data_IF_872496432150
#
_entry.id   IF_872496432150
#
_cell.length_a   1.000
_cell.length_b   1.000
_cell.length_c   1.000
_cell.angle_alpha   90.00
_cell.angle_beta   90.00
_cell.angle_gamma   90.00
#
_symmetry.space_group_name_H-M   'P 1'
#
loop_
_entity.id
_entity.type
_entity.pdbx_description
1 polymer ?
#
# COMPACT_ATOMS: atom_id res chain seq x y z
N UNK A 1 -37.10 35.47 -41.42
CA UNK A 1 -37.18 35.92 -39.97
C UNK A 1 -35.76 36.37 -39.64
N UNK A 2 -35.43 37.60 -38.93
CA UNK A 2 -34.25 38.13 -38.20
C UNK A 2 -34.89 37.19 -36.37
N UNK A 3 -34.11 36.26 -36.38
CA UNK A 3 -34.56 36.16 -34.76
C UNK A 3 -33.67 37.31 -34.07
N UNK A 4 -34.83 38.00 -33.52
CA UNK A 4 -34.46 39.18 -32.41
C UNK A 4 -34.10 38.17 -30.80
N UNK A 5 -33.11 37.56 -30.61
CA UNK A 5 -32.44 36.60 -29.73
C UNK A 5 -33.13 35.50 -29.21
N UNK A 6 -35.01 35.15 -29.24
CA UNK A 6 -35.72 34.49 -28.74
C UNK A 6 -36.85 34.53 -29.72
N UNK A 7 -37.42 33.46 -29.85
CA UNK A 7 -38.74 33.53 -30.27
C UNK A 7 -39.73 33.42 -29.02
N UNK A 8 -40.48 34.38 -28.91
CA UNK A 8 -41.84 33.74 -27.79
C UNK A 8 -42.99 33.14 -28.29
N UNK A 9 -43.31 31.98 -27.76
CA UNK A 9 -44.44 31.39 -28.59
C UNK A 9 -45.92 31.98 -27.89
N UNK A 10 -47.32 31.56 -28.45
CA UNK A 10 -47.92 32.24 -27.66
C UNK A 10 -48.58 31.87 -25.90
N UNK A 11 -47.51 31.27 -25.42
CA UNK A 11 -47.54 30.91 -24.52
C UNK A 11 -46.47 31.62 -23.74
N UNK A 12 -46.20 32.43 -23.80
CA UNK A 12 -44.71 33.13 -23.28
C UNK A 12 -43.42 32.05 -23.27
N UNK A 13 -43.38 31.27 -24.08
CA UNK A 13 -41.90 30.36 -24.00
C UNK A 13 -41.04 30.66 -24.63
N UNK A 14 -39.78 31.09 -24.05
CA UNK A 14 -38.47 31.77 -25.40
C UNK A 14 -37.80 30.60 -26.11
N UNK A 15 -37.66 30.22 -27.16
CA UNK A 15 -37.24 29.91 -28.11
C UNK A 15 -35.80 30.22 -28.24
N UNK A 16 -34.65 29.35 -28.16
CA UNK A 16 -33.73 29.40 -29.14
C UNK A 16 -33.56 29.38 -30.72
N UNK A 17 -33.24 30.46 -31.29
CA UNK A 17 -32.85 29.77 -33.15
C UNK A 17 -32.12 29.08 -33.21
N UNK A 18 -32.54 28.39 -34.05
CA UNK A 18 -32.43 26.82 -35.05
C UNK A 18 -31.65 26.82 -36.00
N UNK A 19 -30.58 25.85 -36.19
CA UNK A 19 -30.43 25.55 -37.50
C UNK A 19 -30.82 25.07 -38.68
N UNK A 20 -30.69 24.74 -39.67
CA UNK A 20 -31.29 23.39 -40.75
C UNK A 20 -31.09 22.30 -39.89
N UNK A 21 -29.81 21.55 -38.85
CA UNK A 21 -29.75 20.38 -38.67
C UNK A 21 -30.44 20.15 -37.00
N UNK A 22 -30.98 21.30 -36.84
CA UNK A 22 -31.65 21.47 -35.30
C UNK A 22 -30.89 22.28 -34.02
N UNK A 23 -29.78 22.16 -33.95
CA UNK A 23 -29.13 22.94 -33.34
C UNK A 23 -29.64 24.44 -33.00
N UNK A 24 -29.84 24.34 -31.64
CA UNK A 24 -30.05 26.21 -30.80
C UNK A 24 -28.78 26.93 -31.12
N UNK A 25 -28.81 28.19 -31.02
CA UNK A 25 -27.81 28.71 -31.06
C UNK A 25 -27.73 30.30 -30.44
N UNK A 26 -27.19 30.49 -29.23
CA UNK A 26 -26.93 31.89 -29.21
C UNK A 26 -27.16 33.32 -29.99
N UNK A 27 -27.40 34.05 -29.80
CA UNK A 27 -27.06 35.48 -30.52
C UNK A 27 -26.21 36.13 -29.65
N UNK A 28 -25.25 36.79 -30.72
CA UNK A 28 -23.87 37.51 -29.92
C UNK A 28 -24.43 38.63 -29.27
N UNK A 29 -23.87 38.84 -28.08
CA UNK A 29 -24.39 39.94 -26.91
C UNK A 29 -22.81 39.96 -26.24
N UNK A 30 -23.32 41.74 -25.87
CA UNK A 30 -22.12 41.88 -24.94
C UNK A 30 -22.76 41.97 -23.25
N UNK A 31 -24.32 41.75 -23.35
CA UNK A 31 -25.02 41.66 -22.02
C UNK A 31 -25.32 39.97 -21.55
N UNK A 32 -24.66 39.54 -20.45
CA UNK A 32 -24.56 37.99 -19.83
C UNK A 32 -25.76 37.79 -19.67
N UNK A 33 -26.92 38.54 -18.76
CA UNK A 33 -28.44 38.56 -18.64
C UNK A 33 -28.85 38.31 -19.62
N UNK A 34 -28.92 38.35 -21.16
CA UNK A 34 -29.90 38.27 -22.08
C UNK A 34 -29.70 36.63 -22.88
N UNK A 35 -28.88 35.98 -22.59
CA UNK A 35 -28.56 34.83 -22.85
C UNK A 35 -29.32 33.95 -22.81
N UNK A 36 -29.99 33.60 -21.94
CA UNK A 36 -30.84 32.56 -21.46
C UNK A 36 -32.04 32.48 -21.72
N UNK A 37 -32.81 31.91 -22.86
CA UNK A 37 -34.05 31.67 -22.94
C UNK A 37 -34.98 30.93 -21.72
N UNK A 38 -36.18 31.51 -21.42
CA UNK A 38 -37.18 31.13 -20.33
C UNK A 38 -38.26 30.01 -20.78
N UNK A 39 -38.62 28.93 -19.93
CA UNK A 39 -39.52 28.33 -20.08
C UNK A 39 -40.71 29.08 -19.40
N UNK A 40 -42.30 27.99 -19.92
CA UNK A 40 -43.38 28.59 -19.37
C UNK A 40 -43.97 28.92 -18.38
N UNK A 41 -42.59 28.80 -17.42
CA UNK A 41 -42.72 28.88 -15.95
C UNK A 41 -41.54 30.05 -15.02
N UNK A 42 -40.91 30.14 -16.68
CA UNK A 42 -40.46 31.50 -16.30
C UNK A 42 -38.55 31.12 -16.35
N UNK A 43 -38.74 29.75 -16.24
CA UNK A 43 -37.19 28.88 -15.56
C UNK A 43 -36.21 29.37 -16.70
N UNK A 44 -35.23 29.81 -16.59
CA UNK A 44 -34.18 29.70 -17.44
C UNK A 44 -33.64 28.49 -18.06
N UNK A 45 -33.20 28.26 -19.24
CA UNK A 45 -32.49 27.09 -19.72
C UNK A 45 -31.29 27.24 -20.66
N UNK A 46 -30.09 26.26 -21.06
CA UNK A 46 -29.10 26.36 -21.83
C UNK A 46 -30.21 26.01 -23.33
N UNK A 47 -29.03 26.88 -24.45
CA UNK A 47 -29.32 25.79 -25.97
C UNK A 47 -29.11 24.69 -25.76
N UNK A 48 -29.53 23.56 -27.24
CA UNK A 48 -29.27 22.17 -27.15
C UNK A 48 -28.85 22.63 -28.91
N UNK A 49 -27.68 21.83 -28.96
CA UNK A 49 -27.64 20.84 -30.13
C UNK A 49 -28.50 19.71 -30.34
N UNK A 50 -28.52 19.31 -31.80
CA UNK A 50 -29.15 18.26 -32.14
C UNK A 50 -29.23 17.06 -32.33
N UNK A 51 -28.08 16.93 -30.75
CA UNK A 51 -27.90 15.31 -29.90
C UNK A 51 -28.54 15.58 -28.70
N UNK A 52 -29.55 16.77 -28.34
CA UNK A 52 -30.16 17.65 -27.06
C UNK A 52 -29.19 17.48 -25.87
N UNK A 53 -27.66 17.58 -26.16
CA UNK A 53 -26.98 18.16 -25.36
C UNK A 53 -26.68 19.41 -25.26
N UNK A 54 -26.50 20.32 -23.64
CA UNK A 54 -26.86 21.24 -23.32
C UNK A 54 -25.41 22.18 -23.93
N UNK A 55 -25.43 23.74 -24.19
CA UNK A 55 -24.34 24.56 -24.48
C UNK A 55 -23.90 25.81 -23.87
N UNK A 56 -22.90 25.71 -23.65
CA UNK A 56 -22.98 27.28 -23.01
C UNK A 56 -22.71 28.51 -23.74
N UNK A 57 -23.54 29.61 -23.30
CA UNK A 57 -23.15 30.92 -24.07
C UNK A 57 -21.96 31.28 -23.55
N UNK A 58 -20.99 31.75 -24.41
CA UNK A 58 -19.91 32.87 -24.98
C UNK A 58 -20.26 34.08 -24.87
N UNK A 59 -19.88 34.96 -23.65
CA UNK A 59 -19.91 36.53 -23.31
C UNK A 59 -18.82 36.82 -23.08
N UNK A 60 -17.93 37.86 -24.20
CA UNK A 60 -16.54 38.02 -24.11
C UNK A 60 -15.40 37.17 -23.97
N UNK A 61 -15.78 36.18 -24.93
CA UNK A 61 -14.60 34.92 -24.87
C UNK A 61 -14.64 33.91 -23.32
N UNK A 62 -15.92 34.28 -22.53
CA UNK A 62 -16.21 34.07 -21.71
C UNK A 62 -17.28 32.62 -21.32
N UNK A 63 -17.67 31.70 -20.70
CA UNK A 63 -18.79 30.74 -21.02
C UNK A 63 -19.30 31.47 -19.71
N UNK A 64 -20.96 31.81 -19.46
CA UNK A 64 -21.88 32.72 -18.58
C UNK A 64 -22.22 31.06 -18.29
N UNK A 65 -22.30 30.81 -16.62
CA UNK A 65 -23.19 30.00 -15.94
C UNK A 65 -24.83 30.26 -15.73
N UNK A 66 -25.67 29.47 -16.17
CA UNK A 66 -26.68 30.13 -15.75
C UNK A 66 -27.02 30.06 -14.16
N UNK A 67 -27.45 30.87 -13.51
CA UNK A 67 -27.57 31.04 -12.07
C UNK A 67 -29.07 31.11 -11.99
N UNK A 68 -29.52 30.67 -10.78
CA UNK A 68 -30.78 30.79 -10.20
C UNK A 68 -31.28 31.77 -9.50
N UNK A 69 -32.62 31.88 -9.64
CA UNK A 69 -32.92 33.14 -7.52
C UNK A 69 -32.19 33.01 -6.37
N UNK A 70 -31.65 31.76 -6.33
CA UNK A 70 -31.27 31.79 -5.14
C UNK A 70 -29.71 31.87 -5.28
N UNK A 71 -28.99 32.17 -6.76
CA UNK A 71 -27.64 32.81 -6.20
C UNK A 71 -26.84 31.28 -7.15
N UNK A 72 -26.98 30.45 -7.01
CA UNK A 72 -26.84 28.80 -7.52
C UNK A 72 -26.74 28.84 -9.16
N UNK A 73 -25.40 28.21 -9.08
CA UNK A 73 -24.78 28.66 -10.49
C UNK A 73 -25.14 26.85 -11.08
N UNK A 74 -25.68 26.01 -12.07
CA UNK A 74 -26.25 25.54 -12.73
C UNK A 74 -25.31 24.85 -13.77
N UNK A 75 -24.83 23.51 -14.17
CA UNK A 75 -24.21 23.04 -15.24
C UNK A 75 -24.61 22.70 -16.12
N UNK A 76 -24.35 22.99 -17.80
CA UNK A 76 -25.08 22.55 -18.90
C UNK A 76 -24.69 20.40 -18.88
N UNK A 77 -25.84 19.95 -19.45
CA UNK A 77 -25.99 18.66 -19.34
C UNK A 77 -25.91 18.16 -20.38
N UNK A 78 -25.12 16.66 -20.85
CA UNK A 78 -25.11 15.74 -21.76
C UNK A 78 -27.23 16.03 -21.71
N UNK A 79 -27.17 14.80 -23.26
CA UNK A 79 -28.45 14.00 -23.88
C UNK A 79 -28.78 13.05 -22.15
N UNK A 80 -28.23 12.60 -21.85
CA UNK A 80 -27.91 11.67 -20.70
C UNK A 80 -28.47 12.18 -19.12
N UNK A 81 -28.32 13.17 -18.65
CA UNK A 81 -28.35 14.06 -17.83
C UNK A 81 -27.44 14.57 -16.88
N UNK A 82 -25.78 14.04 -17.72
CA UNK A 82 -24.86 14.34 -16.67
C UNK A 82 -23.86 15.72 -16.98
N UNK A 83 -24.08 16.49 -16.20
CA UNK A 83 -23.54 17.89 -15.92
C UNK A 83 -21.83 18.19 -16.32
N UNK A 84 -21.26 18.96 -17.56
CA UNK A 84 -20.70 19.30 -18.10
C UNK A 84 -19.99 20.36 -17.24
N UNK A 85 -18.83 20.83 -17.48
CA UNK A 85 -18.16 21.72 -17.22
C UNK A 85 -17.65 22.20 -18.12
N UNK A 86 -17.97 23.92 -18.46
CA UNK A 86 -17.47 24.82 -19.49
C UNK A 86 -15.89 25.10 -19.83
N UNK A 87 -15.59 24.93 -21.33
CA UNK A 87 -14.07 24.58 -21.19
C UNK A 87 -14.01 25.26 -22.21
N UNK A 88 -12.81 26.28 -22.11
CA UNK A 88 -11.98 27.66 -22.23
C UNK A 88 -11.61 26.79 -23.61
N UNK A 89 -10.67 27.71 -24.69
CA UNK A 89 -9.92 27.40 -26.10
C UNK A 89 -9.07 27.07 -25.51
N UNK A 90 -8.51 26.78 -24.42
CA UNK A 90 -7.15 26.72 -23.82
C UNK A 90 -7.28 25.04 -23.26
N UNK A 91 -8.32 24.35 -23.45
CA UNK A 91 -8.81 23.07 -22.94
C UNK A 91 -9.07 23.15 -21.20
N UNK A 92 -8.60 24.10 -20.85
CA UNK A 92 -9.76 24.50 -18.77
C UNK A 92 -10.67 24.00 -18.94
N UNK A 93 -11.24 23.24 -17.97
CA UNK A 93 -12.59 23.59 -17.45
C UNK A 93 -12.56 24.59 -16.49
N UNK A 94 -13.45 24.96 -16.04
CA UNK A 94 -14.30 26.20 -15.29
C UNK A 94 -15.00 25.63 -14.40
N UNK A 95 -14.91 26.00 -12.98
CA UNK A 95 -15.86 25.61 -11.96
C UNK A 95 -16.56 26.58 -11.40
N UNK A 96 -17.60 26.41 -11.35
CA UNK A 96 -18.33 27.25 -10.68
C UNK A 96 -18.22 27.80 -9.31
N UNK A 97 -19.02 29.13 -9.08
CA UNK A 97 -18.51 29.28 -7.79
C UNK A 97 -20.27 29.60 -6.61
N UNK A 98 -20.69 29.64 -5.93
CA UNK A 98 -21.73 30.22 -5.32
C UNK A 98 -21.42 31.55 -5.17
N UNK A 99 -22.59 32.48 -4.31
CA UNK A 99 -22.26 33.63 -4.00
C UNK A 99 -21.07 33.88 -2.54
N UNK A 100 -20.87 32.95 -1.57
CA UNK A 100 -20.09 32.35 -0.90
C UNK A 100 -18.51 32.14 -1.63
N UNK A 101 -18.32 32.17 -2.37
CA UNK A 101 -17.10 31.95 -3.48
C UNK A 101 -16.60 30.22 -3.34
N UNK A 102 -18.05 29.57 -2.72
CA UNK A 102 -17.91 28.03 -2.90
C UNK A 102 -17.92 27.59 -4.00
N UNK A 103 -16.79 26.30 -4.73
CA UNK A 103 -16.79 25.32 -5.76
C UNK A 103 -18.07 24.64 -5.22
N UNK A 104 -18.69 25.01 -6.93
CA UNK A 104 -19.96 24.17 -6.92
C UNK A 104 -19.09 23.06 -8.05
N UNK A 105 -19.19 21.42 -7.79
CA UNK A 105 -18.92 20.70 -8.37
C UNK A 105 -19.98 20.00 -9.11
N UNK A 106 -19.12 20.01 -10.51
CA UNK A 106 -20.69 19.37 -11.45
C UNK A 106 -20.88 17.69 -11.22
N UNK A 107 -21.90 17.25 -11.47
CA UNK A 107 -22.49 15.74 -11.15
C UNK A 107 -22.10 14.54 -12.42
N UNK A 108 -21.93 13.67 -12.63
CA UNK A 108 -22.29 12.90 -13.36
C UNK A 108 -23.54 12.23 -13.81
N UNK A 109 -24.11 11.16 -14.64
CA UNK A 109 -25.43 10.30 -14.39
C UNK A 109 -26.05 9.81 -13.03
N UNK A 110 -24.94 9.80 -12.19
CA UNK A 110 -25.42 8.62 -10.80
C UNK A 110 -25.29 9.98 -9.83
N UNK A 111 -25.43 11.22 -10.06
CA UNK A 111 -25.35 12.11 -8.83
C UNK A 111 -24.11 12.61 -8.18
N UNK A 112 -23.18 11.60 -8.70
CA UNK A 112 -21.81 11.83 -8.04
C UNK A 112 -21.12 12.84 -8.38
N UNK A 113 -20.62 13.81 -7.72
CA UNK A 113 -19.41 14.78 -7.74
C UNK A 113 -17.93 14.36 -8.33
N UNK A 114 -17.66 15.07 -9.64
CA UNK A 114 -16.30 14.98 -10.14
C UNK A 114 -15.94 16.21 -10.27
N UNK A 115 -14.43 16.21 -10.16
CA UNK A 115 -13.05 17.70 -10.58
C UNK A 115 -13.39 18.38 -11.83
N UNK A 116 -12.76 19.70 -12.29
CA UNK A 116 -12.56 19.85 -13.38
C UNK A 116 -11.33 19.28 -14.03
N UNK A 117 -11.06 19.69 -14.98
CA UNK A 117 -9.58 19.48 -15.72
C UNK A 117 -8.92 20.91 -15.83
N UNK A 118 -7.97 20.79 -15.77
CA UNK A 118 -6.77 21.33 -16.66
C UNK A 118 -6.52 21.49 -17.72
N UNK A 119 -5.47 22.75 -18.16
CA UNK A 119 -5.43 22.23 -19.80
C UNK A 119 -4.14 21.16 -20.55
N UNK A 120 -3.61 20.87 -18.98
CA UNK A 120 -2.63 19.47 -19.36
C UNK A 120 -3.61 18.11 -19.40
N UNK A 121 -5.26 17.95 -18.85
CA UNK A 121 -5.52 16.91 -18.44
C UNK A 121 -5.86 16.75 -17.00
N UNK A 122 -4.80 17.72 -15.85
CA UNK A 122 -5.00 16.97 -14.55
C UNK A 122 -6.50 17.40 -14.12
N UNK A 123 -6.98 16.67 -13.12
CA UNK A 123 -7.83 17.38 -12.45
C UNK A 123 -7.94 18.24 -11.43
N UNK A 124 -7.91 18.96 -10.78
CA UNK A 124 -7.82 20.38 -9.88
C UNK A 124 -9.10 21.04 -9.08
N UNK A 125 -8.81 21.01 -7.41
CA UNK A 125 -9.34 21.31 -6.46
C UNK A 125 -9.03 23.48 -6.86
N UNK A 126 -10.18 24.11 -6.55
CA UNK A 126 -10.37 25.45 -6.74
C UNK A 126 -9.94 25.80 -5.19
N UNK A 127 -10.03 25.29 -4.02
CA UNK A 127 -9.80 25.24 -2.42
C UNK A 127 -9.52 24.19 -2.04
N UNK A 128 -7.97 23.44 -1.61
CA UNK A 128 -7.82 22.42 -1.24
C UNK A 128 -8.28 22.03 0.30
N UNK A 129 -9.06 23.08 0.87
CA UNK A 129 -10.24 22.84 1.87
C UNK A 129 -11.38 22.21 1.63
N UNK A 130 -11.59 22.33 0.31
CA UNK A 130 -13.15 21.93 -0.36
C UNK A 130 -12.99 20.58 -1.33
N UNK A 131 -12.27 19.60 -0.98
CA UNK A 131 -12.29 18.19 -1.59
C UNK A 131 -13.89 18.03 -1.53
N UNK A 132 -14.05 17.09 -2.78
CA UNK A 132 -15.39 16.46 -3.10
C UNK A 132 -15.54 15.41 -1.77
N UNK A 133 -16.35 15.04 -0.89
CA UNK A 133 -16.64 14.01 -0.01
C UNK A 133 -17.87 12.71 -0.24
N UNK A 134 -17.64 11.92 -0.36
CA UNK A 134 -18.76 10.57 -0.42
C UNK A 134 -19.37 10.80 0.84
N UNK A 135 -20.56 10.12 0.18
CA UNK A 135 -21.65 9.73 1.43
C UNK A 135 -21.10 9.21 2.82
N UNK A 136 -19.93 8.38 2.81
CA UNK A 136 -19.35 7.65 3.81
C UNK A 136 -18.16 9.10 4.47
N UNK A 137 -18.19 9.92 3.80
CA UNK A 137 -17.06 10.89 4.57
C UNK A 137 -15.50 10.69 3.74
N UNK A 138 -15.52 10.11 2.67
CA UNK A 138 -14.04 9.19 2.14
C UNK A 138 -14.09 10.33 1.21
N UNK A 139 -12.71 10.73 1.17
CA UNK A 139 -12.17 11.83 0.62
C UNK A 139 -11.74 11.45 -1.10
N UNK A 140 -12.92 12.22 -2.01
CA UNK A 140 -12.53 12.14 -3.59
C UNK A 140 -11.27 12.58 -3.69
N UNK A 141 -9.82 12.26 -4.46
CA UNK A 141 -8.83 13.03 -4.65
C UNK A 141 -9.01 13.28 -5.99
N UNK A 142 -8.10 14.53 -6.72
CA UNK A 142 -8.74 14.64 -8.14
C UNK A 142 -7.45 14.15 -8.69
N UNK A 143 -7.60 13.57 -10.06
CA UNK A 143 -6.64 12.97 -10.68
C UNK A 143 -5.65 13.36 -11.59
N UNK A 144 -4.51 12.84 -11.71
CA UNK A 144 -3.60 13.17 -12.40
C UNK A 144 -4.42 13.02 -14.13
N UNK A 145 -3.25 13.40 -14.82
CA UNK A 145 -3.56 13.13 -16.52
C UNK A 145 -3.45 11.67 -17.00
N UNK A 146 -2.24 10.56 -15.95
CA UNK A 146 -2.54 9.08 -15.96
C UNK A 146 -3.26 8.54 -14.97
N UNK A 147 -4.34 8.86 -14.48
CA UNK A 147 -5.57 8.45 -13.64
C UNK A 147 -4.88 7.77 -12.47
N UNK A 148 -3.84 8.66 -11.74
CA UNK A 148 -3.34 8.24 -10.42
C UNK A 148 -3.99 10.02 -9.25
N UNK A 149 -4.58 9.43 -8.26
CA UNK A 149 -4.67 10.15 -7.10
C UNK A 149 -3.67 11.35 -6.81
N UNK A 150 -3.83 12.43 -6.60
CA UNK A 150 -3.14 14.15 -6.25
C UNK A 150 -3.57 14.29 -4.83
N UNK A 151 -2.53 13.58 -3.85
CA UNK A 151 -2.76 14.14 -2.39
C UNK A 151 -2.63 15.71 -2.21
N UNK A 152 -3.09 16.72 -1.06
CA UNK A 152 -2.65 17.93 -0.41
C UNK A 152 -1.13 17.67 -0.21
N UNK A 153 -0.18 18.27 -0.94
CA UNK A 153 1.23 18.70 -0.41
C UNK A 153 1.27 19.69 1.06
N UNK A 154 2.21 19.11 1.95
CA UNK A 154 2.51 19.91 3.13
C UNK A 154 3.92 19.22 3.14
N UNK A 155 4.88 20.49 3.01
CA UNK A 155 6.24 20.70 2.47
C UNK A 155 6.45 19.76 1.66
N UNK A 156 5.84 19.74 0.81
CA UNK A 156 6.66 18.58 -0.10
C UNK A 156 6.24 17.18 -0.13
N UNK A 157 5.85 16.74 1.39
CA UNK A 157 4.92 15.08 1.36
C UNK A 157 3.31 15.25 1.03
N UNK A 158 3.26 14.68 0.34
CA UNK A 158 1.78 14.11 -0.16
C UNK A 158 1.34 13.58 1.34
N UNK A 159 0.07 14.40 2.03
CA UNK A 159 -0.76 13.84 3.11
C UNK A 159 -2.11 13.25 3.17
N UNK A 160 -2.62 12.56 3.84
CA UNK A 160 -3.91 11.62 3.87
C UNK A 160 -4.61 12.68 4.34
N UNK A 161 -5.82 13.14 4.27
CA UNK A 161 -6.63 13.49 4.54
C UNK A 161 -7.98 12.67 5.49
N UNK A 162 -8.11 12.78 6.55
CA UNK A 162 -8.84 12.16 7.62
C UNK A 162 -10.55 11.88 7.00
N UNK A 163 -10.27 10.30 7.44
CA UNK A 163 -11.80 10.03 6.97
C UNK A 163 -13.17 10.95 7.66
N UNK A 164 -14.01 11.23 7.63
CA UNK A 164 -15.18 12.20 8.42
C UNK A 164 -15.77 11.02 9.02
N UNK A 165 -15.71 11.63 10.88
CA UNK A 165 -16.30 10.51 11.56
C UNK A 165 -15.81 9.47 11.92
N UNK A 166 -14.23 9.30 11.34
CA UNK A 166 -13.59 8.05 11.85
C UNK A 166 -12.11 8.69 12.57
N UNK A 167 -12.11 9.00 13.67
CA UNK A 167 -10.77 9.13 14.93
C UNK A 167 -9.67 8.08 14.06
N UNK A 168 -8.31 8.37 13.81
CA UNK A 168 -6.90 7.67 13.35
C UNK A 168 -7.37 6.97 11.88
N UNK A 169 -8.72 7.23 11.22
CA UNK A 169 -8.92 6.47 9.63
C UNK A 169 -8.55 7.63 8.43
N UNK A 170 -8.01 7.20 7.60
CA UNK A 170 -7.42 8.01 6.40
C UNK A 170 -8.25 7.39 5.34
N UNK A 171 -8.78 8.66 4.00
CA UNK A 171 -8.94 8.27 2.67
C UNK A 171 -8.06 8.05 2.46
N UNK A 172 -7.80 6.73 1.26
CA UNK A 172 -6.98 6.59 0.63
C UNK A 172 -7.89 7.17 -0.94
N UNK A 173 -6.95 8.16 -1.66
CA UNK A 173 -6.93 7.80 -2.96
C UNK A 173 -7.09 6.77 -4.30
N UNK A 174 -8.53 7.04 -5.18
CA UNK A 174 -7.92 5.88 -5.86
C UNK A 174 -7.91 6.20 -7.27
N UNK A 175 -6.44 4.68 -8.05
CA UNK A 175 -6.81 5.49 -9.19
C UNK A 175 -8.04 5.26 -10.65
N UNK A 176 -7.88 5.14 -11.65
CA UNK A 176 -8.80 5.26 -12.75
C UNK A 176 -9.47 3.95 -13.07
N UNK A 177 -8.64 2.84 -12.09
CA UNK A 177 -8.76 1.22 -12.66
C UNK A 177 -9.46 0.87 -11.03
N UNK A 178 -9.50 1.95 -10.26
CA UNK A 178 -10.33 1.82 -8.91
C UNK A 178 -9.40 0.98 -7.70
N UNK A 179 -8.19 0.64 -8.19
CA UNK A 179 -6.75 0.85 -6.90
C UNK A 179 -6.90 2.14 -6.23
N UNK A 180 -6.87 1.52 -4.94
CA UNK A 180 -6.17 2.72 -3.80
C UNK A 180 -4.75 2.86 -3.86
N UNK A 181 -4.28 3.96 -4.09
CA UNK A 181 -2.84 3.99 -3.39
C UNK A 181 -2.57 4.95 -2.32
N UNK A 182 -1.03 4.68 -2.04
CA UNK A 182 -0.50 5.02 -0.72
C UNK A 182 -0.23 6.59 -1.25
N UNK A 183 0.08 7.64 -0.52
CA UNK A 183 0.32 8.96 -0.22
C UNK A 183 1.67 8.83 -0.83
N UNK A 184 2.93 10.15 -1.06
CA UNK A 184 4.24 9.74 -1.11
C UNK A 184 4.86 10.92 -0.27
N UNK A 185 6.34 10.38 0.32
CA UNK A 185 6.46 11.30 1.58
C UNK A 185 8.00 12.43 -0.04
N UNK A 186 8.97 12.83 1.05
CA UNK A 186 9.60 13.70 0.11
C UNK A 186 10.77 13.22 -0.53
N UNK A 187 10.96 11.97 -0.72
CA UNK A 187 12.13 10.97 -1.40
C UNK A 187 10.73 10.54 -2.75
N UNK A 188 9.86 10.83 -2.78
CA UNK A 188 8.96 10.32 -3.91
C UNK A 188 7.96 8.61 -3.58
N UNK A 189 8.85 7.95 -2.23
CA UNK A 189 8.27 6.57 -2.00
C UNK A 189 6.72 6.74 -1.38
N UNK A 190 5.78 5.76 -2.00
CA UNK A 190 5.05 5.70 -0.87
C UNK A 190 4.90 4.93 0.16
N UNK A 191 4.06 5.99 1.60
CA UNK A 191 4.15 5.92 2.63
C UNK A 191 2.78 5.32 3.34
N UNK A 192 2.62 4.00 4.47
CA UNK A 192 1.73 3.57 5.02
C UNK A 192 1.52 4.90 5.87
N UNK A 193 -0.13 4.77 5.89
CA UNK A 193 -0.79 6.05 6.81
C UNK A 193 -0.55 5.15 8.99
N UNK A 194 -0.38 6.49 9.61
CA UNK A 194 0.18 5.88 10.70
C UNK A 194 -1.17 5.09 11.71
N UNK A 195 -2.42 4.69 10.81
CA UNK A 195 -3.24 4.35 11.17
C UNK A 195 -3.36 2.50 11.27
N UNK A 196 -2.38 2.49 10.23
CA UNK A 196 -2.20 0.87 10.11
C UNK A 196 -3.00 0.78 8.79
N UNK A 197 -3.69 1.30 8.67
CA UNK A 197 -4.95 1.01 7.34
C UNK A 197 -3.85 0.20 6.13
N UNK A 198 -4.64 -0.22 5.09
CA UNK A 198 -3.34 -1.05 3.96
C UNK A 198 -4.68 -0.22 2.93
N UNK A 199 -3.94 0.16 1.78
CA UNK A 199 -4.46 0.26 0.39
C UNK A 199 -4.60 -0.94 -0.32
N UNK A 200 -6.24 -1.10 -0.92
CA UNK A 200 -6.68 -2.39 -1.49
C UNK A 200 -7.11 -2.15 -3.16
N UNK A 201 -6.56 -3.03 -3.86
CA UNK A 201 -6.79 -3.28 -5.18
C UNK A 201 -8.38 -3.01 -5.51
N UNK A 202 -9.08 -2.65 -6.30
CA UNK A 202 -10.57 -2.43 -6.71
C UNK A 202 -11.13 -4.05 -6.29
N UNK A 203 -10.60 -5.19 -6.10
CA UNK A 203 -10.95 -6.24 -5.86
C UNK A 203 -11.03 -6.32 -4.14
N UNK A 204 -10.70 -5.66 -3.50
CA UNK A 204 -10.08 -5.66 -2.12
C UNK A 204 -8.96 -6.06 -1.51
N UNK A 205 -8.04 -6.67 -2.61
CA UNK A 205 -6.99 -7.26 -2.05
C UNK A 205 -5.67 -5.88 -1.63
N UNK A 206 -5.18 -6.12 -0.06
CA UNK A 206 -4.42 -5.23 0.02
C UNK A 206 -3.05 -5.21 -0.42
N UNK A 207 -2.84 -3.97 -0.95
CA UNK A 207 -1.15 -3.25 -1.70
C UNK A 207 -0.33 -2.95 -0.44
N UNK A 208 0.97 -3.51 -1.02
CA UNK A 208 1.75 -2.74 -0.24
C UNK A 208 2.33 -1.13 -1.12
N UNK A 209 2.95 -0.69 0.19
CA UNK A 209 3.94 0.34 -0.53
C UNK A 209 5.29 0.02 -1.24
N UNK A 210 5.03 1.23 -2.59
CA UNK A 210 6.57 1.00 -3.44
C UNK A 210 7.61 2.06 -3.28
N UNK A 211 8.70 1.75 -2.90
CA UNK A 211 9.58 2.95 -3.59
C UNK A 211 9.84 3.44 -4.94
N UNK A 212 10.35 4.94 -5.37
CA UNK A 212 10.52 5.29 -6.69
C UNK A 212 10.77 4.47 -7.33
N UNK A 213 11.93 3.46 -7.12
CA UNK A 213 11.81 2.35 -8.12
C UNK A 213 11.16 1.17 -8.74
N UNK A 214 10.41 1.33 -7.36
CA UNK A 214 8.95 0.20 -7.65
C UNK A 214 9.50 -0.99 -6.75
N UNK A 215 9.96 -0.65 -6.17
CA UNK A 215 10.36 -2.33 -4.53
C UNK A 215 9.68 -1.90 -3.93
N UNK A 216 8.96 -3.12 -3.50
CA UNK A 216 8.05 -3.08 -2.01
C UNK A 216 8.73 -2.91 -1.16
N UNK A 217 7.74 -2.03 -0.12
CA UNK A 217 8.08 -1.41 1.20
C UNK A 217 6.96 -2.24 2.31
N UNK A 218 7.86 -3.42 3.24
CA UNK A 218 6.73 -4.25 3.80
C UNK A 218 6.54 -2.94 4.88
N UNK A 219 5.47 -3.25 5.62
CA UNK A 219 4.57 -2.44 6.62
C UNK A 219 5.66 -3.34 7.54
N UNK A 220 5.87 -2.14 8.78
CA UNK A 220 6.55 -2.68 10.19
C UNK A 220 5.81 -2.75 11.13
N UNK A 221 5.92 -3.72 12.07
CA UNK A 221 5.36 -3.53 13.45
C UNK A 221 5.49 -2.91 14.61
N UNK A 222 5.21 -2.63 15.81
CA UNK A 222 5.87 -2.06 17.20
C UNK A 222 7.31 -2.32 17.03
N UNK A 223 7.71 -3.53 16.95
CA UNK A 223 9.11 -4.27 17.41
C UNK A 223 10.00 -3.68 15.83
N UNK A 224 9.68 -3.24 14.68
CA UNK A 224 10.35 -2.91 13.00
C UNK A 224 10.51 -4.05 12.54
N UNK A 225 9.96 -5.32 13.13
CA UNK A 225 9.86 -6.58 12.29
C UNK A 225 8.62 -5.75 10.62
N UNK A 226 9.73 -6.39 9.65
CA UNK A 226 8.53 -6.38 8.44
C UNK A 226 7.32 -7.89 8.93
N UNK A 227 6.29 -6.98 8.18
CA UNK A 227 4.76 -7.66 7.89
C UNK A 227 4.42 -7.84 6.47
N UNK A 228 4.73 -9.52 6.18
CA UNK A 228 3.21 -9.70 5.18
C UNK A 228 1.73 -9.21 5.20
N UNK A 229 1.70 -8.69 4.56
CA UNK A 229 -0.04 -8.48 4.09
C UNK A 229 -0.93 -9.48 4.14
N UNK A 230 -1.96 -9.72 4.22
CA UNK A 230 -2.99 -11.05 4.53
C UNK A 230 -4.33 -11.00 3.39
N UNK A 231 -4.29 -11.63 2.38
CA UNK A 231 -5.38 -11.60 1.52
C UNK A 231 -7.07 -12.53 2.78
N UNK A 232 -8.05 -12.57 1.96
CA UNK A 232 -9.18 -12.59 2.67
C UNK A 232 -9.24 -14.65 3.36
N UNK A 233 -8.17 -14.74 2.96
CA UNK A 233 -8.23 -16.00 3.14
C UNK A 233 -6.73 -16.38 3.85
N UNK A 234 -6.21 -15.55 5.16
CA UNK A 234 -5.46 -15.37 5.51
C UNK A 234 -4.01 -15.79 4.69
N UNK A 235 -3.81 -15.52 3.64
CA UNK A 235 -2.53 -16.20 3.03
C UNK A 235 -2.34 -14.91 2.82
N UNK A 236 -0.44 -14.63 2.85
CA UNK A 236 0.64 -13.72 2.79
C UNK A 236 0.57 -12.95 1.43
N UNK A 237 0.47 -12.02 0.96
CA UNK A 237 0.12 -11.90 -0.28
C UNK A 237 1.62 -11.53 -0.90
N UNK A 238 2.01 -12.73 -2.01
CA UNK A 238 3.87 -12.50 -2.11
C UNK A 238 3.34 -12.41 -3.85
N UNK A 239 2.77 -12.18 -4.47
CA UNK A 239 1.90 -12.04 -5.86
C UNK A 239 1.30 -10.64 -6.05
N UNK A 240 1.53 -9.66 -6.52
CA UNK A 240 0.91 -8.43 -6.87
C UNK A 240 1.49 -7.70 -8.18
N UNK A 241 0.28 -7.03 -8.25
CA UNK A 241 0.48 -6.08 -9.84
C UNK A 241 1.48 -6.93 -11.15
N UNK A 242 0.94 -8.23 -11.26
CA UNK A 242 1.78 -9.03 -11.91
C UNK A 242 3.13 -10.05 -11.83
N UNK A 243 3.50 -9.58 -10.25
CA UNK A 243 4.81 -9.84 -9.99
C UNK A 243 5.22 -10.62 -8.87
N UNK A 244 5.63 -11.40 -8.36
CA UNK A 244 5.93 -11.87 -7.49
C UNK A 244 6.86 -10.74 -6.38
N UNK A 245 7.11 -10.78 -5.20
CA UNK A 245 7.66 -10.15 -4.20
C UNK A 245 9.31 -10.71 -4.52
N UNK A 246 10.08 -9.77 -4.95
CA UNK A 246 11.37 -9.18 -5.23
C UNK A 246 12.43 -10.25 -3.62
N UNK A 247 12.07 -9.86 -2.89
CA UNK A 247 12.76 -10.54 -1.77
C UNK A 247 11.36 -11.02 -0.51
N UNK A 248 12.51 -11.25 0.39
CA UNK A 248 11.85 -11.64 1.88
C UNK A 248 11.82 -10.56 2.89
N UNK A 249 10.43 -10.43 3.65
CA UNK A 249 10.49 -9.74 5.10
C UNK A 249 11.89 -10.06 5.69
N UNK A 250 12.05 -8.99 6.18
CA UNK A 250 12.92 -9.33 7.52
C UNK A 250 12.38 -9.38 9.07
N UNK A 251 12.80 -10.14 9.96
CA UNK A 251 12.42 -10.17 11.07
C UNK A 251 13.10 -8.95 12.02
N UNK A 252 12.85 -8.98 13.34
CA UNK A 252 13.64 -8.33 14.29
C UNK A 252 14.97 -8.56 14.46
N UNK A 253 15.61 -9.50 14.16
CA UNK A 253 17.09 -9.92 14.36
C UNK A 253 17.65 -9.56 12.86
N UNK A 254 16.74 -8.97 11.51
CA UNK A 254 17.37 -8.76 10.27
C UNK A 254 17.51 -10.10 9.14
N UNK A 255 16.94 -11.97 9.95
CA UNK A 255 16.89 -12.60 9.29
C UNK A 255 15.45 -12.34 8.39
N UNK A 256 15.32 -13.23 7.36
CA UNK A 256 14.38 -13.52 6.13
C UNK A 256 13.62 -14.47 6.94
N UNK A 257 12.48 -14.50 6.45
CA UNK A 257 11.31 -15.53 6.64
C UNK A 257 10.39 -15.61 5.60
N UNK A 258 10.02 -16.49 5.08
CA UNK A 258 9.41 -17.09 3.76
C UNK A 258 7.81 -16.44 4.06
N UNK A 259 7.00 -15.97 3.30
CA UNK A 259 5.76 -15.73 3.14
C UNK A 259 5.15 -17.18 3.46
N UNK A 260 3.96 -17.12 3.36
CA UNK A 260 2.58 -18.00 3.73
C UNK A 260 1.51 -18.46 2.78
N UNK A 261 1.65 -18.92 2.48
CA UNK A 261 -0.04 -19.82 1.78
C UNK A 261 -1.16 -20.34 2.49
N UNK A 262 -2.13 -19.98 2.59
CA UNK A 262 -3.13 -21.13 3.47
C UNK A 262 -3.94 -21.50 2.24
N UNK A 263 -4.16 -23.01 2.70
CA UNK A 263 -5.10 -24.18 1.72
C UNK A 263 -5.76 -24.45 2.35
N UNK A 264 -7.32 -23.95 2.00
CA UNK A 264 -8.24 -24.93 2.94
C UNK A 264 -8.11 -26.23 1.99
N UNK A 265 -8.03 -27.50 2.90
CA UNK A 265 -8.81 -28.62 3.07
C UNK A 265 -9.78 -29.44 2.95
N UNK A 266 -10.42 -30.45 2.49
CA UNK A 266 -11.62 -30.87 3.12
C UNK A 266 -12.36 -30.45 4.78
N UNK A 267 -13.24 -30.09 4.64
CA UNK A 267 -14.01 -29.76 5.67
C UNK A 267 -13.69 -28.10 6.37
N UNK A 268 -12.97 -27.73 5.40
CA UNK A 268 -12.52 -25.91 6.09
C UNK A 268 -11.39 -26.28 7.09
N UNK A 269 -10.65 -27.47 6.96
CA UNK A 269 -9.28 -27.60 7.50
C UNK A 269 -8.37 -26.23 6.90
N UNK A 270 -8.13 -25.38 7.67
CA UNK A 270 -6.80 -24.17 6.73
C UNK A 270 -5.79 -25.01 7.33
N UNK A 271 -4.68 -25.37 6.16
CA UNK A 271 -3.34 -25.71 6.58
C UNK A 271 -2.47 -24.20 6.05
N UNK A 272 -1.44 -24.06 6.19
CA UNK A 272 -0.35 -23.26 5.67
C UNK A 272 0.59 -23.71 4.91
N UNK A 273 1.38 -23.51 4.29
CA UNK A 273 3.19 -23.79 3.78
C UNK A 273 3.96 -22.37 3.33
N UNK A 274 4.86 -22.63 3.71
CA UNK A 274 5.74 -21.20 3.27
C UNK A 274 6.23 -21.61 1.60
N UNK A 275 6.15 -20.22 0.89
CA UNK A 275 6.04 -20.13 -0.21
C UNK A 275 7.55 -19.50 -0.79
N UNK A 276 8.24 -20.42 -1.59
CA UNK A 276 10.09 -19.89 -2.26
C UNK A 276 9.65 -18.62 -2.82
N UNK A 277 10.14 -17.20 -2.73
CA UNK A 277 10.47 -16.24 -4.05
C UNK A 277 11.71 -16.59 -4.69
N UNK A 278 11.13 -16.32 -6.26
CA UNK A 278 12.67 -16.38 -7.33
C UNK A 278 13.73 -17.13 -6.68
N UNK A 279 13.11 -18.42 -6.78
CA UNK A 279 13.70 -19.60 -6.62
C UNK A 279 15.10 -19.71 -5.62
N UNK A 280 15.29 -19.12 -4.55
CA UNK A 280 15.90 -18.70 -3.58
C UNK A 280 15.17 -18.75 -1.94
N UNK A 281 16.12 -19.16 -1.31
CA UNK A 281 16.21 -19.45 -0.06
C UNK A 281 15.93 -18.55 1.04
N UNK A 282 15.24 -18.51 2.21
CA UNK A 282 15.57 -17.32 3.01
C UNK A 282 16.63 -17.83 4.10
N UNK A 283 17.68 -16.37 3.96
CA UNK A 283 18.76 -16.68 5.09
C UNK A 283 18.78 -15.62 6.39
N UNK A 284 19.77 -16.45 7.34
CA UNK A 284 19.71 -15.51 8.42
C UNK A 284 20.46 -14.49 8.00
N UNK A 285 20.50 -13.66 9.15
CA UNK A 285 21.97 -12.26 9.15
C UNK A 285 23.30 -13.00 8.74
N UNK A 286 23.37 -13.78 9.27
CA UNK A 286 24.77 -14.40 9.54
C UNK A 286 25.28 -15.31 8.14
N UNK A 287 24.29 -15.41 7.34
CA UNK A 287 24.18 -15.98 5.96
C UNK A 287 23.34 -17.56 5.79
N UNK A 288 22.94 -18.12 7.08
CA UNK A 288 22.77 -19.37 6.92
C UNK A 288 21.32 -19.48 6.49
N UNK A 289 21.15 -20.43 5.51
CA UNK A 289 20.06 -21.35 4.90
C UNK A 289 18.98 -21.44 6.18
N UNK A 290 18.01 -21.05 5.59
CA UNK A 290 16.80 -21.80 6.75
C UNK A 290 15.69 -22.49 5.29
N UNK A 291 15.41 -23.50 5.73
CA UNK A 291 14.38 -24.26 4.53
C UNK A 291 12.95 -23.83 4.89
N UNK A 292 12.05 -24.02 3.72
CA UNK A 292 10.70 -23.16 3.99
C UNK A 292 10.20 -24.89 4.59
N UNK A 293 8.69 -25.03 4.76
CA UNK A 293 7.88 -25.87 5.60
C UNK A 293 6.37 -25.91 4.61
N UNK A 294 6.25 -27.41 4.66
CA UNK A 294 5.41 -27.35 4.40
C UNK A 294 3.69 -27.58 4.60
N UNK A 295 2.71 -28.21 4.55
CA UNK A 295 1.37 -28.14 5.41
C UNK A 295 1.63 -28.95 6.69
N UNK A 296 2.42 -29.80 6.72
CA UNK A 296 2.62 -30.63 7.55
C UNK A 296 3.67 -30.26 8.36
N UNK A 297 3.87 -29.05 8.21
CA UNK A 297 5.61 -28.41 9.20
C UNK A 297 6.66 -29.00 8.99
N UNK A 298 7.09 -29.67 7.89
CA UNK A 298 8.25 -30.57 7.89
C UNK A 298 9.09 -30.19 7.09
N UNK A 299 10.70 -29.36 6.83
CA UNK A 299 11.25 -28.56 6.21
C UNK A 299 11.03 -29.59 4.70
N UNK A 300 11.00 -28.88 3.39
CA UNK A 300 11.33 -28.72 2.12
C UNK A 300 12.63 -28.15 1.06
N UNK A 301 12.50 -28.91 -0.04
CA UNK A 301 13.66 -28.15 -0.96
C UNK A 301 13.12 -27.77 -2.10
N UNK A 302 13.95 -26.79 -2.83
CA UNK A 302 13.20 -26.27 -4.32
C UNK A 302 13.07 -27.98 -5.16
N UNK A 303 12.44 -27.89 -5.98
CA UNK A 303 12.00 -29.34 -7.01
C UNK A 303 12.94 -29.38 -7.97
N UNK A 304 14.18 -30.61 -7.49
CA UNK A 304 15.25 -31.04 -8.47
C UNK A 304 15.25 -31.41 -9.57
N UNK A 305 13.94 -31.36 -10.24
CA UNK A 305 14.10 -31.27 -11.79
C UNK A 305 13.73 -30.28 -12.64
N UNK A 306 13.60 -29.04 -11.66
CA UNK A 306 13.20 -27.63 -12.04
C UNK A 306 15.26 -26.98 -12.19
N UNK A 307 15.35 -27.52 -11.04
CA UNK A 307 17.21 -26.62 -10.36
C UNK A 307 18.14 -27.69 -10.43
N UNK A 308 19.68 -26.86 -10.84
CA UNK A 308 20.58 -27.52 -10.15
C UNK A 308 20.85 -27.88 -8.97
N UNK A 309 21.44 -29.22 -9.00
CA UNK A 309 21.56 -29.39 -7.59
C UNK A 309 21.87 -28.50 -6.22
N UNK A 310 23.05 -27.71 -6.96
CA UNK A 310 24.01 -27.07 -6.11
C UNK A 310 22.72 -25.85 -5.80
N UNK A 311 21.99 -25.70 -6.19
CA UNK A 311 20.66 -24.63 -5.92
C UNK A 311 19.91 -24.74 -5.22
N UNK A 312 19.19 -26.03 -5.54
CA UNK A 312 18.28 -26.98 -4.70
C UNK A 312 18.70 -27.03 -3.58
N UNK A 313 19.93 -27.44 -3.38
CA UNK A 313 20.75 -27.94 -2.03
C UNK A 313 21.74 -27.56 -2.01
N UNK A 314 21.67 -26.25 -1.50
CA UNK A 314 22.74 -25.16 -1.45
C UNK A 314 24.07 -26.01 0.22
N UNK A 315 23.75 -26.69 1.12
CA UNK A 315 24.27 -27.09 2.14
C UNK A 315 24.39 -28.85 2.16
N UNK A 316 24.30 -29.28 0.73
CA UNK A 316 24.00 -31.16 0.53
C UNK A 316 23.09 -31.43 1.19
N UNK A 317 22.69 -30.88 2.25
CA UNK A 317 21.60 -31.65 2.94
C UNK A 317 21.59 -31.21 4.47
N UNK A 318 20.32 -30.46 5.20
CA UNK A 318 19.25 -31.26 5.61
C UNK A 318 18.56 -30.83 5.97
N UNK A 319 17.14 -30.68 4.89
CA UNK A 319 15.78 -30.65 5.43
C UNK A 319 15.73 -31.45 6.22
N UNK A 320 15.29 -31.25 8.08
CA UNK A 320 15.46 -32.01 9.06
C UNK A 320 14.02 -32.03 9.63
N UNK A 321 13.91 -33.15 10.25
CA UNK A 321 12.17 -33.47 10.90
C UNK A 321 13.05 -34.11 12.16
N UNK A 322 13.18 -33.70 13.47
CA UNK A 322 13.36 -34.28 14.80
C UNK A 322 14.82 -34.80 14.37
N UNK A 323 15.49 -33.66 14.07
CA UNK A 323 17.14 -34.01 13.33
C UNK A 323 17.71 -35.22 13.08
N UNK A 324 16.23 -35.67 12.45
CA UNK A 324 16.59 -36.76 11.53
C UNK A 324 16.79 -35.94 9.59
N UNK A 325 17.54 -36.95 8.81
CA UNK A 325 17.44 -36.35 7.38
C UNK A 325 16.38 -36.55 6.77
N UNK A 326 15.64 -35.45 5.57
CA UNK A 326 15.33 -35.86 4.63
C UNK A 326 16.22 -35.70 3.41
N UNK A 327 15.36 -36.96 2.38
CA UNK A 327 16.05 -37.10 1.28
C UNK A 327 15.25 -37.12 0.37
N UNK A 328 15.10 -36.27 -0.54
CA UNK A 328 14.30 -35.53 -1.79
C UNK A 328 13.97 -36.76 -2.07
N UNK A 329 12.78 -37.07 -2.83
CA UNK A 329 12.27 -37.92 -3.75
C UNK A 329 12.69 -37.14 -5.22
N UNK A 330 13.05 -37.55 -6.40
CA UNK A 330 13.55 -37.51 -7.71
C UNK A 330 12.83 -38.63 -8.35
N UNK A 331 11.98 -38.32 -9.15
CA UNK A 331 11.21 -39.62 -10.23
C UNK A 331 11.00 -40.49 -9.10
N UNK A 332 10.28 -40.45 -8.34
CA UNK A 332 9.92 -41.75 -7.30
C UNK A 332 11.18 -42.13 -6.09
N UNK A 333 12.12 -42.09 -6.21
CA UNK A 333 13.63 -42.04 -5.83
C UNK A 333 14.33 -41.44 -5.13
N UNK A 334 14.73 -41.93 -4.06
CA UNK A 334 15.70 -41.34 -2.89
C UNK A 334 17.15 -40.61 -3.99
N UNK A 335 17.19 -39.05 -3.83
CA UNK A 335 18.87 -38.99 -4.30
C UNK A 335 19.31 -38.34 -3.31
N UNK A 336 20.50 -39.34 -3.68
CA UNK A 336 21.50 -39.28 -2.08
C UNK A 336 22.82 -38.50 -3.07
N UNK A 337 23.42 -38.01 -2.04
CA UNK A 337 24.40 -37.02 -2.63
C UNK A 337 25.85 -37.43 -1.98
N UNK A 338 26.93 -38.28 -2.29
CA UNK A 338 28.14 -39.33 -1.81
C UNK A 338 28.87 -38.46 -1.20
N UNK A 339 28.92 -36.90 -1.75
CA UNK A 339 29.93 -35.79 -1.60
C UNK A 339 29.58 -35.27 -0.09
N UNK A 340 28.78 -35.55 0.52
CA UNK A 340 28.36 -34.45 2.05
C UNK A 340 27.48 -35.56 3.03
N UNK A 341 27.33 -36.42 2.60
CA UNK A 341 27.23 -37.27 3.59
C UNK A 341 27.13 -38.95 3.57
N UNK A 342 28.52 -38.60 3.68
CA UNK A 342 29.24 -40.34 2.77
C UNK A 342 28.52 -41.55 3.92
N UNK A 343 27.83 -41.38 5.39
CA UNK A 343 26.90 -42.32 6.03
C UNK A 343 25.76 -42.15 5.70
N UNK A 344 24.67 -41.53 4.57
CA UNK A 344 23.73 -41.43 4.19
C UNK A 344 23.90 -42.80 2.87
N UNK A 345 23.10 -43.84 3.06
CA UNK A 345 22.97 -44.70 1.51
C UNK A 345 21.58 -45.08 2.17
N UNK A 346 21.12 -45.83 0.74
CA UNK A 346 19.54 -46.32 0.79
C UNK A 346 19.48 -47.02 1.82
N UNK A 347 20.25 -47.62 2.74
CA UNK A 347 20.08 -48.65 3.81
C UNK A 347 19.66 -47.81 4.91
N UNK A 348 19.93 -46.49 5.02
CA UNK A 348 19.78 -45.60 5.89
C UNK A 348 17.90 -44.90 5.71
N UNK A 349 17.31 -45.44 4.78
CA UNK A 349 15.82 -44.80 4.45
C UNK A 349 15.26 -45.68 5.26
N UNK A 350 14.24 -44.98 6.14
CA UNK A 350 12.95 -45.54 6.85
C UNK A 350 12.27 -45.68 6.73
N UNK A 351 11.79 -44.67 5.40
CA UNK A 351 10.41 -45.13 4.84
C UNK A 351 9.99 -43.48 3.91
N UNK A 352 8.86 -43.32 3.17
CA UNK A 352 8.57 -42.06 2.33
C UNK A 352 8.26 -41.73 3.83
N UNK A 353 7.90 -40.04 3.87
CA UNK A 353 7.28 -39.48 4.98
C UNK A 353 5.65 -39.40 4.21
N UNK A 354 4.97 -39.56 5.08
CA UNK A 354 3.65 -39.37 4.84
C UNK A 354 2.95 -37.90 4.50
N UNK A 355 3.32 -37.24 2.81
CA UNK A 355 2.41 -36.29 2.68
C UNK A 355 1.67 -36.45 1.97
N UNK A 356 0.66 -35.94 1.49
CA UNK A 356 -0.37 -35.81 0.46
C UNK A 356 0.41 -36.58 -1.09
N UNK A 357 -0.74 -37.01 -2.11
CA UNK A 357 -0.51 -37.98 -2.99
C UNK A 357 1.32 -37.62 -3.90
N UNK A 358 1.83 -36.38 -3.86
CA UNK A 358 2.37 -36.24 -4.64
C UNK A 358 4.09 -35.68 -4.28
N UNK A 359 4.67 -35.48 -3.35
CA UNK A 359 5.62 -34.89 -2.85
C UNK A 359 5.87 -36.26 -1.23
N UNK A 360 6.23 -37.12 -1.16
CA UNK A 360 6.61 -38.40 -0.59
C UNK A 360 8.15 -37.90 -0.98
N UNK A 361 8.75 -37.03 0.07
CA UNK A 361 10.26 -37.55 0.30
C UNK A 361 10.64 -38.74 1.12
N UNK A 362 12.08 -38.95 1.38
CA UNK A 362 12.55 -40.26 2.02
C UNK A 362 12.99 -39.95 4.04
N UNK A 363 12.91 -40.54 4.53
CA UNK A 363 12.94 -40.13 6.03
C UNK A 363 14.29 -40.87 6.20
N UNK A 364 15.44 -40.66 6.53
CA UNK A 364 16.04 -41.93 7.18
C UNK A 364 16.68 -41.94 8.89
N UNK A 365 17.05 -42.86 8.93
CA UNK A 365 17.58 -42.73 10.45
C UNK A 365 19.12 -42.33 10.65
N UNK A 366 19.60 -41.25 9.92
CA UNK A 366 20.95 -40.67 9.95
C UNK A 366 20.62 -39.43 10.49
N UNK A 367 21.38 -38.96 11.51
CA UNK A 367 20.88 -37.44 12.52
C UNK A 367 21.95 -36.87 11.71
N UNK A 368 21.00 -35.36 11.69
CA UNK A 368 21.32 -33.93 10.95
C UNK A 368 21.94 -33.23 12.05
N UNK A 369 23.11 -32.82 12.10
CA UNK A 369 23.73 -32.12 13.21
C UNK A 369 22.81 -30.87 12.76
N UNK A 370 22.29 -30.31 12.06
CA UNK A 370 21.19 -28.89 12.10
C UNK A 370 20.65 -29.05 13.18
N UNK A 371 20.25 -28.08 13.58
CA UNK A 371 18.48 -27.88 14.21
C UNK A 371 17.46 -27.48 13.38
N UNK A 372 16.21 -28.20 13.60
CA UNK A 372 15.07 -27.98 12.41
C UNK A 372 14.80 -26.76 13.27
N UNK A 373 13.78 -26.32 12.39
CA UNK A 373 12.83 -24.77 12.67
C UNK A 373 11.95 -25.26 13.51
N UNK A 374 11.73 -26.55 13.15
CA UNK A 374 10.74 -26.75 14.57
C UNK A 374 10.96 -27.97 15.47
N UNK A 375 9.65 -27.76 16.23
CA UNK A 375 10.16 -28.47 17.65
C UNK A 375 9.44 -30.06 17.13
N UNK A 376 10.17 -30.87 18.03
CA UNK A 376 10.56 -32.37 17.63
C UNK A 376 8.96 -32.82 17.88
N UNK A 377 8.21 -33.45 16.79
CA UNK A 377 7.26 -34.41 16.48
C UNK A 377 7.19 -35.74 16.32
N UNK A 378 5.99 -36.29 15.91
CA UNK A 378 6.22 -37.53 15.24
C UNK A 378 5.85 -37.90 14.12
N UNK A 379 6.57 -38.97 13.09
CA UNK A 379 6.10 -38.81 11.87
C UNK A 379 5.87 -40.20 11.80
N UNK A 380 4.57 -40.22 10.73
CA UNK A 380 4.02 -41.51 10.24
C UNK A 380 5.17 -41.69 9.04
N UNK A 381 5.07 -42.59 8.89
CA UNK A 381 6.39 -43.04 7.71
C UNK A 381 5.84 -44.06 6.87
N UNK A 382 5.28 -43.32 5.51
CA UNK A 382 4.86 -45.08 4.88
C UNK A 382 6.31 -46.16 4.48
N UNK A 383 6.15 -47.29 5.02
CA UNK A 383 7.19 -48.27 4.68
C UNK A 383 7.72 -48.11 3.53
N UNK A 384 9.23 -48.04 2.53
CA UNK A 384 9.12 -48.34 1.98
C UNK A 384 9.28 -49.91 1.12
N UNK A 385 8.37 -50.14 0.88
CA UNK A 385 8.48 -51.89 0.47
C UNK A 385 9.14 -52.35 -0.40
N UNK A 386 10.14 -52.00 -0.78
CA UNK A 386 11.31 -52.38 -1.53
C UNK A 386 12.42 -53.42 -1.03
N UNK A 387 11.99 -53.14 -0.12
CA UNK A 387 13.19 -54.15 1.31
C UNK A 387 12.43 -55.31 1.98
N UNK A 388 11.81 -56.22 1.24
CA UNK A 388 12.02 -57.62 1.60
C UNK A 388 13.25 -58.18 2.34
N UNK A 389 14.57 -57.15 3.57
CA UNK A 389 15.42 -58.22 3.89
C UNK A 389 14.47 -58.47 5.57
N UNK A 390 15.10 -59.36 6.21
CA UNK A 390 15.24 -59.21 7.78
C UNK A 390 15.40 -58.27 8.27
N UNK A 391 15.04 -58.02 9.24
CA UNK A 391 16.06 -56.65 10.14
C UNK A 391 16.90 -57.32 10.88
N UNK A 392 17.87 -56.66 10.19
CA UNK A 392 19.69 -56.86 10.91
C UNK A 392 19.01 -56.04 12.25
N UNK A 393 19.56 -57.37 13.39
CA UNK A 393 18.77 -57.19 14.42
C UNK A 393 20.16 -56.37 15.80
N UNK A 394 20.88 -55.75 15.03
CA UNK A 394 22.35 -55.79 15.35
C UNK A 394 22.92 -54.08 15.31
N UNK A 395 22.10 -53.07 14.79
CA UNK A 395 21.87 -51.84 14.78
C UNK A 395 21.82 -51.50 16.46
N UNK A 396 22.67 -50.84 17.15
CA UNK A 396 23.36 -50.99 18.48
C UNK A 396 23.16 -49.20 17.61
N UNK A 397 22.60 -48.28 18.91
CA UNK A 397 22.69 -46.85 19.06
C UNK A 397 24.00 -46.56 18.69
N UNK A 398 24.30 -45.84 18.35
CA UNK A 398 25.77 -45.51 18.35
C UNK A 398 25.81 -44.97 19.80
N UNK A 399 26.84 -45.14 21.06
CA UNK A 399 26.95 -44.78 22.32
C UNK A 399 27.08 -43.17 22.17
N UNK A 400 26.24 -42.60 23.02
CA UNK A 400 26.31 -41.20 23.15
C UNK A 400 27.71 -40.23 23.23
N UNK A 401 28.24 -39.72 22.46
CA UNK A 401 29.58 -39.40 22.71
C UNK A 401 29.63 -39.16 23.79
N UNK A 402 30.82 -39.03 25.01
CA UNK A 402 31.06 -38.37 25.68
C UNK A 402 31.42 -37.18 26.25
N UNK A 403 30.62 -36.41 26.54
CA UNK A 403 30.03 -35.22 26.54
C UNK A 403 31.85 -34.47 26.51
N UNK A 404 31.55 -33.47 25.62
CA UNK A 404 32.65 -32.41 25.31
C UNK A 404 33.44 -31.77 27.03
N UNK A 405 34.37 -31.95 27.62
CA UNK A 405 34.59 -31.14 28.63
C UNK A 405 34.83 -29.87 28.17
N UNK A 406 34.45 -28.95 28.05
CA UNK A 406 34.34 -27.65 27.92
C UNK A 406 35.50 -27.50 29.21
N UNK A 407 36.61 -27.01 28.96
CA UNK A 407 37.75 -26.76 30.29
C UNK A 407 37.12 -25.29 30.53
N UNK A 408 36.25 -25.20 31.77
CA UNK A 408 36.17 -23.81 31.77
C UNK A 408 37.11 -23.66 33.19
N UNK A 409 38.30 -22.83 32.64
CA UNK A 409 39.06 -22.21 33.88
C UNK A 409 38.18 -20.99 34.20
N UNK A 410 37.56 -21.22 35.70
CA UNK A 410 37.11 -20.30 36.80
C UNK A 410 38.36 -19.47 37.44
N UNK A 411 38.23 -17.94 37.40
CA UNK A 411 39.17 -17.31 38.41
C UNK A 411 38.13 -17.41 39.90
N UNK A 412 38.81 -16.92 40.89
CA UNK A 412 38.03 -16.99 42.00
C UNK A 412 37.20 -16.13 42.10
N UNK A 413 36.04 -16.47 42.89
CA UNK A 413 34.47 -15.52 43.28
C UNK A 413 35.02 -14.67 44.56
N UNK A 414 34.81 -13.14 44.75
CA UNK A 414 35.12 -12.40 46.24
C UNK A 414 33.52 -12.68 46.21
N UNK A 415 33.77 -12.73 48.02
CA UNK A 415 32.33 -13.23 48.32
C UNK A 415 32.07 -11.51 48.68
N UNK A 416 30.76 -10.85 48.29
CA UNK A 416 30.14 -9.74 48.83
C UNK A 416 28.59 -10.09 48.89
N UNK A 417 28.30 -9.14 50.12
CA UNK A 417 26.67 -10.15 50.93
C UNK A 417 25.80 -9.81 50.37
N UNK A 418 24.68 -10.03 50.57
CA UNK A 418 23.08 -10.33 50.29
C UNK A 418 22.85 -8.70 50.19
N UNK A 419 22.37 -8.06 50.00
CA UNK A 419 21.50 -6.68 50.07
C UNK A 419 19.76 -6.93 49.87
N UNK A 420 19.43 -7.57 50.25
CA UNK A 420 18.08 -7.38 50.15
C UNK A 420 17.39 -5.51 49.53
N UNK A 421 17.59 -5.73 48.33
CA UNK A 421 16.50 -4.47 47.79
C UNK A 421 15.12 -4.77 47.52
N UNK A 422 13.98 -4.26 48.34
CA UNK A 422 12.77 -3.53 48.36
C UNK A 422 12.78 -3.58 46.60
N UNK A 423 11.94 -3.93 45.92
CA UNK A 423 11.47 -3.14 44.75
C UNK A 423 10.10 -2.40 44.80
N UNK A 424 10.44 -1.03 44.96
CA UNK A 424 9.39 -0.25 45.35
C UNK A 424 8.81 0.27 43.60
N UNK A 425 7.93 0.23 43.44
CA UNK A 425 7.25 0.70 42.06
C UNK A 425 7.08 2.19 42.15
N UNK A 426 7.92 2.35 41.66
CA UNK A 426 8.05 3.84 41.18
C UNK A 426 7.35 4.28 39.88
N UNK A 427 5.87 3.87 39.90
CA UNK A 427 5.02 4.86 38.85
C UNK A 427 4.79 6.42 39.33
N UNK A 428 5.23 7.12 38.08
CA UNK A 428 4.65 8.28 38.04
C UNK A 428 5.19 9.36 37.67
N UNK A 429 6.63 9.26 37.95
CA UNK A 429 7.51 10.88 38.03
C UNK A 429 8.09 10.94 36.58
N UNK A 430 8.34 9.82 35.73
CA UNK A 430 9.45 10.07 34.49
C UNK A 430 8.47 10.44 33.21
N UNK A 431 7.17 11.14 32.80
CA UNK A 431 6.65 11.41 32.10
C UNK A 431 6.72 13.19 32.36
N UNK A 432 6.20 13.66 33.84
CA UNK A 432 6.03 14.97 34.21
C UNK A 432 7.68 15.69 33.57
N UNK A 433 8.94 14.59 33.98
CA UNK A 433 10.14 15.24 33.58
C UNK A 433 10.32 15.27 32.21
N UNK A 434 9.73 14.54 31.05
CA UNK A 434 10.08 14.53 29.75
C UNK A 434 8.80 15.78 29.06
N UNK A 435 7.75 15.80 29.79
CA UNK A 435 7.13 17.13 29.74
C UNK A 435 7.88 18.62 29.85
N UNK A 436 8.40 18.57 30.77
CA UNK A 436 9.00 19.82 31.22
C UNK A 436 10.67 20.06 30.39
N UNK A 437 11.25 19.08 29.85
CA UNK A 437 12.08 18.96 29.14
C UNK A 437 11.63 19.40 27.69
N UNK A 438 10.89 18.71 27.08
CA UNK A 438 10.19 19.37 25.85
C UNK A 438 9.60 20.63 25.92
N UNK A 439 8.71 21.17 27.00
CA UNK A 439 8.57 23.06 27.39
C UNK A 439 9.98 23.71 26.99
N UNK A 440 11.22 22.84 27.63
CA UNK A 440 12.32 23.94 27.11
C UNK A 440 12.58 23.75 26.78
N UNK A 441 12.78 23.20 25.22
CA UNK A 441 13.21 23.12 24.30
C UNK A 441 12.43 23.55 23.33
N UNK A 442 11.04 23.56 23.44
CA UNK A 442 10.09 24.75 23.04
C UNK A 442 10.86 26.05 23.05
N UNK A 443 10.54 26.71 24.30
CA UNK A 443 11.43 28.25 24.74
C UNK A 443 12.42 28.41 23.68
N UNK A 444 13.19 27.45 23.79
CA UNK A 444 14.42 27.19 23.69
C UNK A 444 14.58 28.28 21.70
N UNK A 445 13.82 26.87 21.33
CA UNK A 445 13.21 27.61 19.67
C UNK A 445 12.85 28.74 19.54
N UNK A 446 11.73 29.36 20.11
CA UNK A 446 11.04 30.23 20.12
C UNK A 446 12.05 31.25 20.43
N UNK A 447 13.16 31.48 21.32
CA UNK A 447 14.09 32.78 21.84
C UNK A 447 14.79 32.48 20.35
N UNK A 448 15.64 31.65 20.23
CA UNK A 448 16.94 31.39 18.81
C UNK A 448 15.60 32.00 17.20
N UNK A 449 14.11 32.03 17.28
CA UNK A 449 13.62 32.47 16.46
C UNK A 449 13.49 34.20 16.30
N UNK A 450 12.83 34.28 17.59
CA UNK A 450 13.07 35.97 17.87
C UNK A 450 14.49 36.31 17.60
N UNK A 451 15.73 35.72 18.03
CA UNK A 451 16.85 36.50 18.06
C UNK A 451 17.39 36.50 16.40
N UNK A 452 17.05 35.51 15.44
CA UNK A 452 17.49 36.01 14.15
C UNK A 452 16.00 36.56 13.53
N UNK A 453 15.09 36.80 13.68
CA UNK A 453 14.21 37.99 13.34
C UNK A 453 14.72 39.43 13.83
N UNK A 454 15.02 39.01 14.93
CA UNK A 454 15.98 41.30 15.16
C UNK A 454 17.16 41.66 14.51
N UNK A 455 18.14 40.09 14.18
CA UNK A 455 19.04 40.30 13.50
C UNK A 455 19.43 40.46 12.00
N UNK A 456 17.93 39.44 11.32
CA UNK A 456 17.37 40.39 10.25
C UNK A 456 17.26 41.73 9.81
N UNK A 457 16.49 42.05 10.72
CA UNK A 457 15.96 44.08 11.00
C UNK A 457 17.05 44.53 10.78
N UNK A 458 18.25 44.28 11.79
CA UNK A 458 19.02 45.14 12.16
C UNK A 458 19.92 45.64 10.39
N UNK A 459 19.86 44.25 10.06
CA UNK A 459 20.89 44.28 8.60
C UNK A 459 20.10 44.90 7.12
N UNK A 460 18.60 44.78 7.34
CA UNK A 460 17.56 45.70 6.35
C UNK A 460 17.78 46.99 6.96
N UNK A 461 17.68 47.30 8.10
CA UNK A 461 17.99 48.86 8.80
C UNK A 461 19.17 49.26 8.13
N UNK A 462 20.38 48.33 8.06
CA UNK A 462 21.84 49.18 8.15
C UNK A 462 21.91 49.35 6.48
N UNK A 463 20.96 48.67 5.38
CA UNK A 463 21.42 48.95 4.33
C UNK A 463 20.78 49.94 3.65
N UNK A 464 20.10 50.40 4.31
CA UNK A 464 18.97 51.32 4.14
C UNK A 464 19.71 52.79 4.25
N UNK A 465 20.55 52.76 5.15
CA UNK A 465 20.86 53.96 5.72
C UNK A 465 22.19 53.59 5.00
N UNK A 466 23.19 52.99 4.76
CA UNK A 466 24.50 52.51 3.38
C UNK A 466 23.71 53.50 2.09
N UNK A 467 22.53 53.10 1.56
CA UNK A 467 21.71 53.83 0.28
C UNK A 467 21.56 55.22 0.46
N UNK A 468 21.13 55.75 1.96
CA UNK A 468 21.30 57.20 1.56
C UNK A 468 22.33 58.02 1.88
N UNK A 469 23.06 57.57 2.17
CA UNK A 469 24.97 58.30 2.43
C UNK A 469 25.49 58.33 1.56
N UNK A 470 25.41 57.08 0.09
CA UNK A 470 25.66 57.59 -1.31
C UNK A 470 24.54 59.02 -2.06
N UNK A 471 24.13 59.34 -1.58
CA UNK A 471 23.12 60.40 -2.51
C UNK A 471 23.64 61.91 -1.97
N UNK A 472 24.52 62.03 -1.33
CA UNK A 472 24.90 63.06 -0.87
C UNK A 472 26.19 63.75 -1.01
#
# INVERSE_FOLDING_TARGET
MSCNYYIKDTNGVEQYCRTADGDEYYIETDDATKVFASDAQGNKRYAKDHENNEIYPIVKDQPVFLIDDQQMPHYAKTTYGSEVYPRLDSGKQLVATDGQNNAIYAKNLMGEYFYPRDEKGDEYVLDEMKMIKELDGTTLYPLDRNGNPQYTKFLGQEIYEPLEGHANMVSFGKNIIGDEVYAKNFDGDEYYPSSGQYAKSSQGIPLYAVDTSGHIIFPKDSNGKEVYLKDSNFSDIFFQRGNYLKRYAFNEMNDEYYPSETIEIQNNILISRNVILNERYAETQDGEIVYPLDENNNEFTLDLEQYHIEDALPIGYPITNDSFIIVPNVNNKPFIVDTIFPDISERNIRGKLARDSHSNDFVTNVRSPRISQVAKKRYTTIPWLNYSRPPDSNLQAPKPNPPIQKNVVQPPIPIVPVIKKNIIQKKGWSAWILGILVGLIMIGLLILKWFIEKNLTRRTANSQSVQLSNFR
#
